data_IF_616305099036
#
_entry.id   IF_616305099036
#
_cell.length_a   1.000
_cell.length_b   1.000
_cell.length_c   1.000
_cell.angle_alpha   90.00
_cell.angle_beta   90.00
_cell.angle_gamma   90.00
#
_symmetry.space_group_name_H-M   'P 1'
#
loop_
_entity.id
_entity.type
_entity.pdbx_description
1 polymer ?
#
# COMPACT_ATOMS: atom_id res chain seq x y z
N UNK A 1 -1.08 -21.32 4.28
CA UNK A 1 -1.17 -20.67 2.83
C UNK A 1 -1.76 -19.82 3.17
N UNK A 2 -1.19 -18.15 3.22
CA UNK A 2 -1.89 -17.34 3.03
C UNK A 2 -3.05 -17.25 1.86
N UNK A 3 -4.38 -16.48 2.08
CA UNK A 3 -5.47 -16.41 0.70
C UNK A 3 -4.44 -15.85 -0.36
N UNK A 4 -4.35 -16.35 -1.41
CA UNK A 4 -4.03 -15.35 -2.39
C UNK A 4 -5.30 -14.60 -3.01
N UNK A 5 -4.38 -13.52 -3.39
CA UNK A 5 -5.55 -12.18 -3.51
C UNK A 5 -6.61 -12.69 -5.22
N UNK A 6 -7.66 -11.83 -5.16
CA UNK A 6 -8.96 -12.47 -6.53
C UNK A 6 -8.00 -11.22 -7.20
N UNK A 7 -8.58 -11.78 -8.68
CA UNK A 7 -8.33 -10.91 -9.60
C UNK A 7 -8.78 -9.23 -9.69
N UNK A 8 -9.94 -9.18 -8.66
CA UNK A 8 -10.73 -8.05 -8.92
C UNK A 8 -9.61 -7.11 -7.93
N UNK A 9 -9.22 -8.39 -6.56
CA UNK A 9 -8.27 -7.06 -5.54
C UNK A 9 -7.17 -6.55 -6.23
N UNK A 10 -6.19 -7.55 -7.38
CA UNK A 10 -5.45 -6.72 -7.84
C UNK A 10 -5.89 -5.61 -8.41
N UNK A 11 -6.88 -5.69 -9.14
CA UNK A 11 -7.19 -4.72 -9.84
C UNK A 11 -7.46 -3.59 -9.30
N UNK A 12 -8.01 -3.67 -8.09
CA UNK A 12 -8.45 -2.61 -7.09
C UNK A 12 -7.34 -1.40 -6.96
N UNK A 13 -6.33 -2.39 -6.28
CA UNK A 13 -4.87 -2.21 -6.02
C UNK A 13 -4.25 -1.42 -7.15
N UNK A 14 -4.53 -1.27 -8.56
CA UNK A 14 -3.81 -1.23 -9.59
C UNK A 14 -4.67 0.34 -10.15
N UNK A 15 -6.06 0.03 -9.64
CA UNK A 15 -6.55 1.58 -9.66
C UNK A 15 -6.69 2.42 -7.99
N UNK A 16 -5.56 2.38 -7.68
CA UNK A 16 -5.17 3.05 -6.40
C UNK A 16 -3.24 3.61 -7.05
N UNK A 17 -3.32 2.90 -7.63
CA UNK A 17 -1.62 3.26 -8.02
C UNK A 17 -0.78 2.40 -6.92
N UNK A 18 -1.38 1.23 -6.66
CA UNK A 18 -0.45 0.34 -5.74
C UNK A 18 -0.21 -0.77 -6.80
N UNK A 19 0.61 -1.96 -6.14
CA UNK A 19 0.85 -2.96 -6.46
C UNK A 19 1.11 -4.08 -5.74
N UNK A 20 0.68 -5.77 -5.62
CA UNK A 20 0.92 -6.54 -5.10
C UNK A 20 2.29 -6.94 -5.54
N UNK A 21 2.92 -7.23 -4.11
CA UNK A 21 4.17 -7.86 -4.03
C UNK A 21 5.15 -6.86 -3.47
N UNK A 22 4.33 -5.10 -3.66
CA UNK A 22 5.72 -3.80 -3.77
C UNK A 22 5.74 -3.53 -2.58
N UNK A 23 6.99 -2.90 -2.22
CA UNK A 23 7.72 -2.84 -0.95
C UNK A 23 6.91 -1.85 -0.23
N UNK A 24 6.64 -1.45 1.06
CA UNK A 24 6.14 -0.56 1.92
C UNK A 24 6.47 -0.76 3.23
N UNK A 25 6.30 0.69 4.15
CA UNK A 25 6.58 0.52 5.07
C UNK A 25 5.97 0.78 5.80
N UNK A 26 5.31 0.08 7.25
CA UNK A 26 4.00 0.37 8.05
C UNK A 26 4.48 0.75 9.44
N UNK A 27 3.07 1.19 10.14
CA UNK A 27 3.50 1.25 11.31
C UNK A 27 1.91 0.79 12.18
N UNK A 28 2.53 0.31 13.59
CA UNK A 28 0.78 -0.10 13.84
C UNK A 28 0.10 0.68 14.87
N UNK A 29 1.19 1.81 15.56
CA UNK A 29 0.43 2.47 16.26
C UNK A 29 1.36 3.90 15.46
N UNK A 30 0.58 4.76 16.23
CA UNK A 30 0.74 6.57 15.13
C UNK A 30 2.62 7.02 16.20
N UNK A 31 2.84 6.63 17.15
CA UNK A 31 4.56 6.73 17.33
C UNK A 31 5.30 5.32 17.34
N UNK A 32 4.62 4.35 16.40
CA UNK A 32 5.59 2.95 16.89
C UNK A 32 6.63 3.29 15.44
N UNK A 33 7.25 2.34 15.78
CA UNK A 33 8.34 2.52 14.74
C UNK A 33 7.73 1.98 13.48
N UNK A 34 8.65 2.69 12.28
CA UNK A 34 8.48 1.65 10.80
C UNK A 34 8.68 0.58 10.86
N UNK A 35 7.86 -0.46 10.05
CA UNK A 35 8.20 -1.91 9.89
C UNK A 35 8.15 -2.14 8.33
N UNK A 36 9.06 -2.84 7.52
CA UNK A 36 9.49 -2.64 5.96
C UNK A 36 8.15 -4.13 6.03
N UNK A 37 7.32 -4.08 5.08
CA UNK A 37 6.71 -5.14 4.49
C UNK A 37 6.57 -5.55 2.63
N UNK A 38 5.47 -6.36 2.38
CA UNK A 38 5.00 -6.05 1.36
C UNK A 38 3.56 -5.76 0.80
N UNK A 39 2.85 -5.26 0.06
CA UNK A 39 1.62 -5.22 -0.13
C UNK A 39 0.98 -6.19 -0.84
N UNK A 40 -0.17 -6.98 -0.10
CA UNK A 40 -0.75 -8.11 -0.94
C UNK A 40 -2.19 -8.11 -1.61
N UNK A 41 -3.13 -7.12 -0.75
CA UNK A 41 -4.25 -7.18 -1.35
C UNK A 41 -4.53 -5.59 -0.62
N UNK A 42 -5.97 -5.57 -1.32
CA UNK A 42 -6.90 -4.63 -0.52
C UNK A 42 -8.12 -5.21 0.13
N UNK A 43 -8.57 -5.64 0.98
CA UNK A 43 -9.89 -5.53 1.65
C UNK A 43 -11.30 -5.11 1.29
N UNK A 44 -12.08 -5.21 1.33
CA UNK A 44 -13.46 -4.43 0.69
C UNK A 44 -13.92 -3.12 2.00
N UNK A 45 -13.38 -3.20 3.09
CA UNK A 45 -13.59 -1.56 4.06
C UNK A 45 -12.37 -0.64 3.69
N UNK A 46 -11.52 -1.33 2.52
CA UNK A 46 -10.35 -0.33 2.24
C UNK A 46 -9.22 -0.71 2.68
N UNK A 47 -9.39 -1.27 3.85
CA UNK A 47 -7.92 -1.78 4.42
C UNK A 47 -6.99 -2.69 3.20
N UNK A 48 -5.75 -2.17 4.03
CA UNK A 48 -4.76 -3.24 2.94
C UNK A 48 -4.15 -3.92 3.75
N UNK A 49 -4.14 -5.26 3.21
CA UNK A 49 -3.58 -6.44 3.31
C UNK A 49 -1.65 -6.35 3.23
N UNK A 50 -0.78 -6.43 4.14
CA UNK A 50 0.75 -6.49 3.87
C UNK A 50 1.44 -7.65 4.78
N UNK A 51 2.45 -8.19 4.17
CA UNK A 51 3.00 -9.10 4.84
C UNK A 51 4.51 -8.62 4.91
N UNK A 52 4.39 -8.87 6.92
CA UNK A 52 5.50 -8.05 6.99
C UNK A 52 6.95 -8.66 6.98
N UNK A 53 8.49 -8.71 7.70
CA UNK A 53 9.50 -9.60 7.12
C UNK A 53 9.40 -10.66 7.88
N UNK A 54 8.95 -11.06 8.65
CA UNK A 54 8.52 -12.28 9.11
C UNK A 54 7.49 -13.02 9.04
N UNK A 55 6.51 -12.69 7.18
CA UNK A 55 5.58 -13.24 6.88
C UNK A 55 4.11 -13.10 7.50
N UNK A 56 4.20 -12.66 8.65
CA UNK A 56 2.85 -12.02 9.15
C UNK A 56 2.07 -11.27 8.00
N UNK A 57 0.89 -12.00 8.04
CA UNK A 57 0.21 -10.89 7.35
C UNK A 57 -0.83 -9.95 8.44
N UNK A 58 -0.50 -9.13 8.07
CA UNK A 58 -1.59 -7.23 8.55
C UNK A 58 -2.35 -6.81 7.86
N UNK A 59 -3.67 -5.98 8.42
CA UNK A 59 -4.57 -5.47 7.37
C UNK A 59 -4.54 -3.97 8.25
N UNK A 60 -4.00 -3.01 7.49
CA UNK A 60 -3.53 -1.75 8.30
C UNK A 60 -4.58 -0.98 7.47
N UNK A 61 -4.39 0.33 7.41
CA UNK A 61 -5.59 1.08 7.29
C UNK A 61 -4.63 2.18 5.96
N UNK A 62 -4.48 2.74 5.11
CA UNK A 62 -4.07 3.49 3.77
C UNK A 62 -2.87 4.61 4.53
N UNK A 63 -3.73 5.03 5.46
CA UNK A 63 -2.82 6.14 6.71
C UNK A 63 -1.93 5.96 7.13
N UNK A 64 -1.48 4.31 7.75
CA UNK A 64 -0.50 3.87 8.21
C UNK A 64 0.59 3.22 7.49
N UNK A 65 0.56 3.29 6.24
CA UNK A 65 1.14 2.85 4.90
C UNK A 65 1.84 3.83 4.29
N UNK A 66 2.94 3.42 3.88
CA UNK A 66 3.91 4.33 3.01
C UNK A 66 4.50 3.83 1.66
N UNK A 67 4.54 3.93 0.40
CA UNK A 67 5.26 3.34 -0.60
C UNK A 67 6.20 4.35 -0.88
N UNK A 68 7.72 3.57 -1.92
CA UNK A 68 8.53 4.19 -2.38
C UNK A 68 7.76 4.51 -4.16
N UNK A 69 7.66 6.32 -4.05
CA UNK A 69 7.57 6.57 -5.22
C UNK A 69 8.56 7.69 -5.59
N UNK A 70 9.13 7.76 -7.00
CA UNK A 70 9.47 9.09 -7.18
C UNK A 70 8.95 10.23 -6.61
N UNK A 71 10.00 11.12 -5.99
CA UNK A 71 9.61 12.73 -5.38
C UNK A 71 10.24 13.45 -6.64
N UNK A 72 9.88 14.67 -6.29
CA UNK A 72 10.11 15.91 -7.28
C UNK A 72 11.10 16.08 -7.74
N UNK A 73 12.44 15.12 -7.06
CA UNK A 73 13.72 15.76 -7.56
C UNK A 73 14.05 14.23 -8.11
N UNK A 74 13.48 13.32 -9.02
CA UNK A 74 14.20 11.88 -9.24
C UNK A 74 14.52 10.46 -8.43
N UNK A 75 14.94 11.11 -6.95
CA UNK A 75 14.62 10.35 -6.33
C UNK A 75 13.27 9.57 -5.37
N UNK A 76 13.61 8.37 -5.25
CA UNK A 76 12.56 7.45 -4.57
C UNK A 76 12.65 7.92 -2.83
N UNK A 77 11.20 8.47 -2.32
CA UNK A 77 10.77 9.07 -1.06
C UNK A 77 9.76 7.96 -1.07
N UNK A 78 9.63 7.82 0.83
CA UNK A 78 8.01 6.60 1.48
C UNK A 78 7.27 8.37 0.79
N UNK A 79 5.97 7.72 0.44
CA UNK A 79 4.94 8.63 0.16
C UNK A 79 3.93 8.07 1.27
N UNK A 80 2.57 8.46 1.77
CA UNK A 80 1.41 7.89 2.08
C UNK A 80 0.96 7.39 1.07
N UNK A 81 0.05 6.30 1.36
CA UNK A 81 -0.45 5.85 0.29
C UNK A 81 -1.71 6.44 0.03
N UNK A 82 -2.28 7.12 1.03
CA UNK A 82 -3.13 8.39 0.83
C UNK A 82 -2.66 9.10 -0.39
N UNK A 83 -2.11 9.98 -0.02
CA UNK A 83 -1.54 11.07 -1.08
C UNK A 83 -1.28 9.97 -2.91
N UNK A 84 -1.03 8.77 -2.63
CA UNK A 84 -1.23 8.08 -4.12
C UNK A 84 -2.27 7.57 -4.60
N UNK A 85 -3.14 7.73 -3.92
CA UNK A 85 -4.58 7.18 -4.49
C UNK A 85 -5.26 8.28 -4.64
N UNK A 86 -5.02 9.17 -3.99
CA UNK A 86 -5.81 10.67 -4.88
C UNK A 86 -5.07 11.08 -5.67
N UNK A 87 -3.65 11.07 -5.93
CA UNK A 87 -2.88 11.65 -7.05
C UNK A 87 -3.26 10.55 -8.73
N UNK A 88 -4.06 9.81 -8.45
CA UNK A 88 -4.37 8.60 -9.73
C UNK A 88 -5.93 8.77 -9.72
N UNK A 89 -6.91 8.91 -8.78
CA UNK A 89 -8.67 9.42 -8.82
C UNK A 89 -8.43 11.03 -10.21
N UNK A 90 -7.55 11.55 -9.32
CA UNK A 90 -7.18 13.00 -10.10
C UNK A 90 -6.96 12.69 -11.56
N UNK A 91 -6.57 11.51 -12.49
CA UNK A 91 -5.81 11.53 -13.06
C UNK A 91 -6.91 10.43 -13.84
N UNK A 92 -7.88 10.07 -13.69
CA UNK A 92 -8.72 9.46 -14.43
C UNK A 92 -10.02 10.43 -14.73
N UNK A 93 -9.67 11.52 -14.83
CA UNK A 93 -10.90 12.51 -15.19
C UNK A 93 -10.88 13.20 -16.44
N UNK A 94 -10.27 12.50 -16.85
CA UNK A 94 -9.94 13.20 -18.72
C UNK A 94 -10.31 12.13 -19.73
#
# INVERSE_FOLDING_TARGET
>A
MAPKPSAEQIEVLRQIGLRAGEEVRFRRADRGRWQEGRISWVERDGSITVHDSHGAARSLRPEKLEVKRPGRRGRLVWQPVTDVAVTWEQLTLF
#
